data_IF_544433260199
#
_entry.id   IF_544433260199
#
_cell.length_a   1.000
_cell.length_b   1.000
_cell.length_c   1.000
_cell.angle_alpha   90.00
_cell.angle_beta   90.00
_cell.angle_gamma   90.00
#
_symmetry.space_group_name_H-M   'P 1'
#
loop_
_entity.id
_entity.type
_entity.pdbx_description
1 polymer ?
#
# COMPACT_ATOMS: atom_id res chain seq x y z
N UNK A 1 -5.53 -21.57 -20.56
CA UNK A 1 -5.47 -20.88 -19.30
C UNK A 1 -6.00 -22.47 -18.23
N UNK A 2 -7.61 -22.77 -18.50
CA UNK A 2 -8.22 -23.59 -17.27
C UNK A 2 -7.29 -24.92 -17.04
N UNK A 3 -6.83 -25.62 -18.57
CA UNK A 3 -6.16 -26.40 -18.50
C UNK A 3 -4.61 -26.35 -17.60
N UNK A 4 -4.15 -25.81 -18.00
CA UNK A 4 -2.98 -25.04 -16.62
C UNK A 4 -3.59 -25.52 -15.70
N UNK A 5 -4.34 -24.69 -15.14
CA UNK A 5 -5.32 -24.62 -13.83
C UNK A 5 -5.39 -26.20 -13.17
N UNK A 6 -6.24 -27.00 -14.27
CA UNK A 6 -6.44 -28.16 -13.70
C UNK A 6 -5.48 -29.43 -13.46
N UNK A 7 -4.26 -29.05 -14.25
CA UNK A 7 -2.99 -29.92 -14.08
C UNK A 7 -2.26 -29.22 -13.23
N UNK A 8 -2.20 -27.88 -13.02
CA UNK A 8 -1.95 -27.88 -11.66
C UNK A 8 -2.49 -28.23 -10.05
N UNK A 9 -3.80 -28.82 -10.17
CA UNK A 9 -4.44 -29.03 -8.91
C UNK A 9 -4.17 -30.32 -9.25
N UNK A 10 -4.16 -30.93 -10.15
CA UNK A 10 -3.97 -32.49 -10.16
C UNK A 10 -2.23 -32.91 -10.11
N UNK A 11 -1.24 -32.06 -10.14
CA UNK A 11 0.06 -32.09 -9.21
C UNK A 11 0.11 -31.80 -8.04
N UNK A 12 -0.72 -30.71 -7.63
CA UNK A 12 -1.45 -30.26 -5.91
C UNK A 12 -1.94 -31.68 -5.41
N UNK A 13 -2.84 -32.18 -5.85
CA UNK A 13 -3.31 -33.30 -5.38
C UNK A 13 -2.95 -34.65 -5.33
N UNK A 14 -1.71 -35.06 -6.00
CA UNK A 14 -0.78 -36.06 -6.44
C UNK A 14 0.30 -35.59 -4.71
N UNK A 15 0.69 -34.75 -5.06
CA UNK A 15 1.82 -34.12 -4.15
C UNK A 15 0.95 -34.13 -2.56
N UNK A 16 0.16 -33.96 -1.91
CA UNK A 16 -0.77 -34.28 -1.22
C UNK A 16 -1.57 -35.11 -0.62
N UNK A 17 -1.71 -36.04 -1.41
CA UNK A 17 -2.58 -36.95 -1.45
C UNK A 17 -2.26 -38.41 -0.12
N UNK A 18 -2.88 -38.99 0.69
CA UNK A 18 -2.10 -39.58 1.67
C UNK A 18 -1.11 -39.03 2.54
N UNK A 19 -1.06 -37.64 2.51
CA UNK A 19 0.12 -37.07 3.15
C UNK A 19 -0.72 -36.81 5.25
N UNK A 20 -0.36 -38.23 5.87
CA UNK A 20 -0.56 -38.47 6.89
C UNK A 20 -0.39 -37.29 7.97
N UNK A 21 0.40 -36.55 7.71
CA UNK A 21 1.17 -34.80 8.63
C UNK A 21 0.47 -33.93 8.52
N UNK A 22 -0.58 -34.04 7.76
CA UNK A 22 -1.34 -32.49 7.28
C UNK A 22 -0.74 -31.44 7.11
N UNK A 23 -0.81 -30.12 7.29
CA UNK A 23 -0.27 -28.88 7.31
C UNK A 23 1.00 -28.40 8.19
N UNK A 24 1.12 -29.59 9.42
CA UNK A 24 2.07 -29.35 10.40
C UNK A 24 3.22 -30.41 9.83
N UNK A 25 3.55 -31.35 9.30
CA UNK A 25 4.19 -31.84 8.46
C UNK A 25 4.83 -31.38 7.46
N UNK A 26 6.57 -31.19 7.12
CA UNK A 26 7.13 -31.12 5.91
C UNK A 26 6.88 -31.60 4.70
N UNK A 27 6.39 -31.57 3.69
CA UNK A 27 6.68 -33.09 2.46
C UNK A 27 8.23 -33.04 2.19
N UNK A 28 8.02 -34.31 1.92
CA UNK A 28 9.85 -34.70 1.94
C UNK A 28 9.95 -35.48 0.21
N UNK A 29 10.96 -35.53 -0.05
CA UNK A 29 11.10 -36.68 -0.83
C UNK A 29 11.19 -36.98 -2.54
N UNK A 30 9.50 -37.19 -2.95
CA UNK A 30 9.56 -36.82 -4.63
C UNK A 30 8.46 -35.68 -4.26
N UNK A 31 7.44 -35.69 -3.21
CA UNK A 31 6.13 -35.20 -2.91
C UNK A 31 6.77 -33.18 -3.25
N UNK A 32 7.88 -32.94 -2.36
CA UNK A 32 8.79 -31.92 -2.57
C UNK A 32 9.17 -31.45 -3.98
N UNK A 33 9.78 -32.57 -4.56
CA UNK A 33 10.37 -32.21 -5.68
C UNK A 33 9.03 -31.70 -7.20
N UNK A 34 8.26 -32.85 -6.84
CA UNK A 34 6.44 -32.55 -7.63
C UNK A 34 6.33 -30.91 -7.59
N UNK A 35 6.04 -30.63 -6.19
CA UNK A 35 6.20 -28.99 -5.69
C UNK A 35 6.34 -28.10 -6.52
N UNK A 36 8.29 -28.18 -6.36
CA UNK A 36 9.28 -27.72 -6.71
C UNK A 36 9.68 -27.41 -8.26
N UNK A 37 9.37 -28.67 -8.85
CA UNK A 37 9.40 -28.55 -10.59
C UNK A 37 8.89 -28.68 -11.32
N UNK A 38 7.71 -29.18 -11.13
CA UNK A 38 6.29 -29.52 -11.88
C UNK A 38 5.24 -28.24 -11.50
N UNK A 39 5.22 -27.94 -10.44
CA UNK A 39 4.27 -27.00 -10.03
C UNK A 39 4.42 -25.48 -10.84
N UNK A 40 5.79 -25.48 -9.84
CA UNK A 40 6.63 -24.18 -10.71
C UNK A 40 6.75 -24.17 -12.03
N UNK A 41 6.71 -24.88 -13.03
CA UNK A 41 6.87 -25.01 -14.42
C UNK A 41 5.27 -24.37 -14.59
N UNK A 42 4.38 -24.87 -14.16
CA UNK A 42 2.84 -24.98 -14.30
C UNK A 42 2.40 -23.72 -14.33
N UNK A 43 2.45 -23.10 -13.55
CA UNK A 43 2.48 -21.56 -12.80
C UNK A 43 3.26 -20.40 -13.62
N UNK A 44 4.48 -21.12 -13.93
CA UNK A 44 5.59 -20.13 -14.93
C UNK A 44 4.69 -20.43 -16.05
N UNK A 45 4.27 -21.09 -16.94
CA UNK A 45 3.31 -21.45 -18.10
C UNK A 45 1.75 -20.53 -18.07
N UNK A 46 1.10 -20.39 -17.13
CA UNK A 46 -0.15 -20.13 -16.82
C UNK A 46 0.12 -18.34 -16.81
N UNK A 47 1.18 -17.85 -15.86
CA UNK A 47 1.11 -16.38 -15.97
C UNK A 47 2.17 -16.06 -17.26
N UNK A 48 2.63 -16.67 -18.08
CA UNK A 48 2.91 -16.48 -19.49
C UNK A 48 1.98 -16.56 -20.48
N UNK A 49 1.10 -17.33 -20.21
CA UNK A 49 -0.42 -17.36 -21.07
C UNK A 49 -1.46 -16.50 -20.78
N UNK A 50 -1.15 -15.66 -19.59
CA UNK A 50 -1.80 -14.46 -19.38
C UNK A 50 -1.32 -13.12 -19.81
N UNK A 51 -0.40 -13.33 -20.74
CA UNK A 51 0.53 -12.76 -21.43
C UNK A 51 2.02 -12.01 -20.34
N UNK A 52 2.20 -12.20 -18.80
CA UNK A 52 3.22 -11.76 -18.50
C UNK A 52 4.29 -11.93 -18.98
N UNK A 53 5.24 -11.17 -19.19
CA UNK A 53 6.71 -10.82 -19.49
C UNK A 53 7.27 -10.37 -18.62
N UNK A 54 7.82 -11.56 -18.16
CA UNK A 54 8.72 -11.42 -16.40
C UNK A 54 10.08 -11.57 -16.72
N UNK A 55 10.99 -10.07 -16.47
CA UNK A 55 12.39 -9.93 -16.48
C UNK A 55 12.88 -10.30 -15.04
N UNK A 56 13.72 -11.02 -14.73
CA UNK A 56 13.91 -11.27 -13.45
C UNK A 56 15.74 -11.03 -13.60
N UNK A 57 16.24 -10.11 -12.21
CA UNK A 57 17.74 -9.50 -11.94
C UNK A 57 17.64 -9.98 -10.62
N UNK A 58 18.74 -10.36 -10.40
CA UNK A 58 19.75 -10.41 -9.24
C UNK A 58 19.75 -12.22 -9.10
N UNK A 59 19.69 -12.95 -7.68
CA UNK A 59 20.09 -14.22 -8.14
C UNK A 59 19.17 -14.67 -7.06
N UNK A 60 18.60 -15.62 -7.57
CA UNK A 60 17.57 -16.21 -6.04
C UNK A 60 18.80 -16.83 -4.60
N UNK A 61 18.55 -17.07 -3.80
CA UNK A 61 19.22 -17.43 -2.35
C UNK A 61 18.57 -18.84 -2.45
N UNK A 62 19.59 -19.68 -1.70
CA UNK A 62 19.53 -20.97 -1.66
C UNK A 62 18.79 -20.70 -0.08
N UNK A 63 18.06 -21.81 0.26
CA UNK A 63 17.36 -22.50 1.67
C UNK A 63 18.69 -22.21 2.83
N UNK A 64 19.78 -22.66 2.54
CA UNK A 64 20.89 -21.71 3.38
C UNK A 64 21.08 -20.40 3.82
N UNK A 65 21.45 -19.82 2.03
CA UNK A 65 21.59 -18.40 2.65
C UNK A 65 20.53 -17.29 2.76
N UNK A 66 19.08 -18.02 2.96
CA UNK A 66 18.21 -17.03 3.68
C UNK A 66 16.84 -18.32 3.29
N UNK A 67 16.49 -18.40 4.82
CA UNK A 67 15.10 -19.48 4.83
C UNK A 67 14.02 -18.57 4.47
N UNK A 68 14.00 -17.27 4.23
CA UNK A 68 12.65 -16.16 3.93
C UNK A 68 12.65 -15.18 2.91
N UNK A 69 11.97 -15.49 2.11
CA UNK A 69 11.69 -14.16 1.27
C UNK A 69 10.79 -13.36 1.40
N UNK A 70 10.97 -11.89 1.84
CA UNK A 70 10.33 -10.63 1.71
C UNK A 70 10.19 -10.18 0.44
N UNK A 71 9.48 -9.84 0.15
CA UNK A 71 8.58 -9.43 -1.50
C UNK A 71 7.55 -8.52 -1.01
N UNK A 72 7.86 -7.12 -1.84
CA UNK A 72 7.56 -6.07 -1.84
C UNK A 72 7.72 -5.54 -3.12
N UNK A 73 7.04 -4.50 -3.50
CA UNK A 73 5.39 -3.93 -2.95
C UNK A 73 4.37 -4.92 -3.10
N UNK A 74 3.54 -5.10 -2.22
CA UNK A 74 2.20 -6.46 -2.51
C UNK A 74 1.26 -5.99 -3.37
N UNK A 75 1.11 -6.08 -4.82
CA UNK A 75 0.27 -5.44 -5.31
C UNK A 75 -1.10 -6.15 -5.34
N UNK A 76 -0.77 -7.33 -5.68
CA UNK A 76 -2.47 -8.43 -5.78
C UNK A 76 -1.67 -9.54 -5.79
N UNK A 77 -3.13 -10.73 -6.00
CA UNK A 77 -2.81 -12.00 -6.26
C UNK A 77 -1.72 -12.20 -7.50
N UNK A 78 -1.35 -11.61 -8.32
CA UNK A 78 -0.69 -11.78 -9.21
C UNK A 78 1.25 -11.73 -8.97
N UNK A 79 1.70 -11.30 -7.83
CA UNK A 79 2.83 -10.90 -7.10
C UNK A 79 3.02 -13.06 -6.91
N UNK A 80 2.37 -13.74 -7.05
CA UNK A 80 2.52 -15.08 -7.11
C UNK A 80 3.02 -15.75 -8.01
N UNK A 81 3.62 -14.67 -8.49
CA UNK A 81 4.72 -14.89 -9.86
C UNK A 81 6.10 -15.67 -9.07
N UNK A 82 5.97 -14.59 -7.96
CA UNK A 82 7.57 -14.97 -7.47
C UNK A 82 7.62 -15.89 -6.75
N UNK A 83 6.57 -16.99 -6.18
CA UNK A 83 6.25 -18.17 -5.75
C UNK A 83 6.99 -19.07 -6.49
N UNK A 84 6.52 -18.91 -7.98
CA UNK A 84 7.02 -19.93 -9.37
C UNK A 84 8.19 -19.61 -9.74
N UNK A 85 9.19 -18.13 -9.31
CA UNK A 85 10.37 -18.27 -9.53
C UNK A 85 11.20 -18.45 -8.33
N UNK A 86 10.65 -18.31 -7.42
CA UNK A 86 11.15 -19.04 -5.76
C UNK A 86 11.46 -21.01 -5.83
N UNK A 87 10.58 -21.06 -6.87
CA UNK A 87 10.66 -23.09 -6.61
C UNK A 87 9.04 -23.30 -5.47
N UNK A 88 8.18 -22.61 -5.54
CA UNK A 88 7.29 -22.74 -4.99
C UNK A 88 7.55 -23.22 -3.33
N UNK A 89 7.62 -21.79 -2.54
CA UNK A 89 7.87 -21.76 -0.83
C UNK A 89 6.88 -21.90 -0.44
N UNK A 90 6.80 -22.44 1.11
CA UNK A 90 5.89 -21.99 1.91
C UNK A 90 5.15 -20.44 1.73
N UNK A 91 4.09 -20.33 1.83
CA UNK A 91 3.49 -18.90 2.08
C UNK A 91 2.48 -18.59 3.11
N UNK A 92 2.54 -17.10 3.51
CA UNK A 92 1.67 -17.31 4.76
C UNK A 92 0.26 -16.83 4.14
N UNK A 93 -0.95 -17.69 4.53
CA UNK A 93 -2.15 -17.12 3.94
C UNK A 93 -3.02 -17.23 4.69
N UNK A 94 -4.56 -16.35 4.36
CA UNK A 94 -5.77 -16.94 5.04
C UNK A 94 -6.52 -17.85 5.09
N UNK A 95 -6.64 -18.10 5.95
CA UNK A 95 -7.47 -19.65 6.50
C UNK A 95 -8.82 -19.96 5.07
N UNK A 96 -9.49 -18.56 5.14
CA UNK A 96 -10.47 -19.01 4.17
C UNK A 96 -10.34 -19.17 2.67
N UNK A 97 -9.17 -18.93 2.11
CA UNK A 97 -8.83 -18.87 1.21
C UNK A 97 -8.25 -20.82 0.69
N UNK A 98 -8.38 -21.46 1.84
CA UNK A 98 -7.81 -22.94 1.42
C UNK A 98 -9.06 -23.69 1.49
N UNK A 99 -10.39 -23.02 1.28
CA UNK A 99 -11.53 -24.05 1.01
C UNK A 99 -12.37 -23.28 -0.32
N UNK A 100 -11.40 -22.79 -1.14
CA UNK A 100 -11.35 -21.94 -2.27
C UNK A 100 -11.48 -23.09 -3.39
N UNK A 101 -12.48 -23.47 -3.99
CA UNK A 101 -12.51 -24.85 -4.82
C UNK A 101 -11.37 -24.50 -5.77
N UNK A 102 -10.79 -25.75 -6.58
CA UNK A 102 -9.66 -25.85 -6.95
C UNK A 102 -8.17 -25.34 -6.43
N UNK A 103 -8.18 -23.71 -6.39
CA UNK A 103 -7.12 -23.09 -5.65
C UNK A 103 -6.84 -23.57 -4.32
N UNK A 104 -7.43 -23.67 -3.37
CA UNK A 104 -7.22 -24.14 -2.06
C UNK A 104 -6.71 -25.17 -2.46
N UNK A 105 -6.34 -26.12 -3.13
CA UNK A 105 -5.93 -27.27 -3.22
C UNK A 105 -4.24 -27.35 -3.69
N UNK A 106 -4.33 -26.66 -4.48
CA UNK A 106 -2.85 -25.93 -4.90
C UNK A 106 -2.27 -24.77 -3.77
N UNK A 107 -3.24 -24.31 -3.28
CA UNK A 107 -2.43 -23.65 -2.63
C UNK A 107 -2.20 -24.30 -0.87
N UNK A 108 -2.71 -25.16 -0.38
CA UNK A 108 -2.71 -25.88 0.38
C UNK A 108 -1.38 -27.24 0.35
N UNK A 109 -1.18 -27.18 -0.69
CA UNK A 109 0.02 -28.01 -1.53
C UNK A 109 1.44 -26.99 -1.18
N UNK A 110 1.48 -25.69 -0.95
CA UNK A 110 2.28 -25.16 -0.31
C UNK A 110 2.92 -25.39 0.98
N UNK A 111 1.88 -25.52 1.54
CA UNK A 111 1.97 -26.02 3.72
C UNK A 111 2.11 -24.61 3.67
N UNK A 112 0.81 -23.80 3.51
CA UNK A 112 1.09 -22.17 3.82
C UNK A 112 1.12 -22.34 5.22
N UNK A 113 1.48 -21.17 6.25
CA UNK A 113 1.41 -20.66 7.46
C UNK A 113 -0.63 -20.22 7.54
N UNK A 114 -1.26 -20.56 7.85
CA UNK A 114 -2.42 -20.18 8.18
C UNK A 114 -2.85 -18.81 9.19
N UNK A 115 -3.93 -18.22 8.73
CA UNK A 115 -3.94 -17.10 9.47
C UNK A 115 -5.33 -17.14 9.28
N UNK A 116 -5.98 -16.96 10.52
CA UNK A 116 -7.74 -16.98 10.93
C UNK A 116 -7.63 -14.88 12.00
N UNK A 117 -9.18 -14.41 11.13
CA UNK A 117 -9.37 -13.15 12.07
C UNK A 117 -10.43 -13.68 13.31
N UNK A 118 -10.82 -15.22 13.44
CA UNK A 118 -12.00 -15.43 14.38
C UNK A 118 -11.02 -16.27 15.77
N UNK A 119 -9.34 -16.74 15.46
CA UNK A 119 -8.85 -17.25 16.35
C UNK A 119 -7.72 -15.91 16.56
N UNK A 120 -8.09 -15.77 18.49
CA UNK A 120 -7.22 -14.68 18.75
C UNK A 120 -5.50 -15.06 19.24
N UNK A 121 -5.41 -16.17 18.85
CA UNK A 121 -4.14 -16.69 18.88
C UNK A 121 -3.56 -16.68 17.80
N UNK A 122 -4.41 -16.79 16.33
CA UNK A 122 -3.86 -16.61 15.47
C UNK A 122 -2.96 -15.75 14.99
N UNK A 123 -2.35 -14.62 15.37
CA UNK A 123 -1.37 -14.22 14.99
C UNK A 123 0.46 -14.70 15.89
N UNK A 124 -0.23 -14.98 17.31
CA UNK A 124 1.15 -16.18 18.09
C UNK A 124 1.34 -17.55 17.44
N UNK A 125 0.26 -17.99 17.28
CA UNK A 125 0.36 -19.04 16.23
C UNK A 125 1.20 -18.78 15.03
N UNK A 126 1.07 -17.79 13.97
CA UNK A 126 1.76 -17.37 13.12
C UNK A 126 3.62 -17.39 13.09
N UNK A 127 3.42 -16.45 13.51
CA UNK A 127 4.69 -16.38 14.40
C UNK A 127 5.28 -17.31 15.16
N UNK A 128 4.93 -18.10 15.94
CA UNK A 128 5.26 -19.70 16.41
C UNK A 128 5.74 -20.70 15.22
N UNK A 129 5.06 -20.41 13.89
CA UNK A 129 4.89 -21.78 12.99
C UNK A 129 6.05 -21.32 11.91
N UNK A 130 6.18 -19.57 11.51
CA UNK A 130 7.26 -18.98 11.19
C UNK A 130 8.53 -18.99 11.47
N UNK A 131 8.91 -18.95 12.36
CA UNK A 131 10.11 -19.27 13.17
C UNK A 131 10.21 -20.70 13.38
N UNK A 132 9.72 -22.24 13.66
CA UNK A 132 9.80 -23.19 13.74
C UNK A 132 10.46 -23.68 12.60
N UNK A 133 9.60 -23.13 11.25
CA UNK A 133 9.98 -23.48 9.85
C UNK A 133 11.26 -22.71 9.76
N UNK A 134 11.34 -21.23 9.98
CA UNK A 134 12.72 -20.71 9.25
C UNK A 134 14.34 -21.05 10.33
N UNK A 135 13.90 -21.97 11.51
CA UNK A 135 15.45 -22.73 12.12
C UNK A 135 15.34 -23.64 11.60
N UNK A 136 14.44 -24.52 11.04
CA UNK A 136 14.26 -26.06 10.77
C UNK A 136 15.12 -26.53 10.21
N UNK A 137 16.28 -26.12 9.77
CA UNK A 137 17.75 -26.57 9.25
C UNK A 137 17.64 -26.88 7.58
N UNK A 138 16.65 -27.04 7.26
CA UNK A 138 15.89 -27.00 5.62
C UNK A 138 14.73 -27.96 5.70
N UNK A 139 14.72 -28.55 6.80
CA UNK A 139 13.31 -29.73 6.73
C UNK A 139 12.29 -28.84 6.23
N UNK A 140 11.93 -27.41 6.34
CA UNK A 140 11.05 -27.20 5.57
C UNK A 140 11.60 -26.30 4.10
N UNK A 141 10.69 -25.74 3.54
CA UNK A 141 10.63 -25.06 2.44
C UNK A 141 11.17 -23.53 3.03
N UNK A 142 11.45 -22.58 2.07
CA UNK A 142 11.68 -21.64 2.17
C UNK A 142 9.91 -20.88 2.49
N UNK A 143 10.01 -19.33 2.90
CA UNK A 143 8.98 -18.85 3.15
C UNK A 143 8.81 -17.75 2.37
N UNK A 144 8.05 -17.57 1.74
CA UNK A 144 7.74 -16.18 0.92
C UNK A 144 6.89 -15.40 1.81
N UNK A 145 6.89 -14.29 2.08
CA UNK A 145 6.23 -13.09 3.24
C UNK A 145 6.08 -11.82 2.58
N UNK A 146 4.84 -11.56 2.11
CA UNK A 146 4.72 -9.82 2.02
C UNK A 146 4.41 -9.24 3.32
N UNK A 147 5.27 -8.42 3.61
CA UNK A 147 5.54 -7.78 5.12
C UNK A 147 4.76 -6.94 5.38
N UNK A 148 4.34 -5.86 4.13
CA UNK A 148 3.30 -5.09 4.28
C UNK A 148 2.04 -6.14 4.59
N UNK A 149 1.78 -6.89 4.37
CA UNK A 149 0.09 -7.59 5.06
C UNK A 149 -0.78 -7.32 4.43
N UNK A 150 -0.73 -6.60 3.49
CA UNK A 150 -2.00 -6.00 2.50
C UNK A 150 -1.77 -5.70 1.27
N UNK A 151 -2.50 -5.95 -0.23
CA UNK A 151 -2.18 -5.05 -1.25
C UNK A 151 -2.22 -3.49 -1.20
N UNK A 152 -1.19 -2.80 -2.03
CA UNK A 152 -1.48 -1.70 -1.99
C UNK A 152 -0.91 -1.03 -3.43
N UNK A 153 -1.14 0.03 -4.08
CA UNK A 153 -0.72 0.66 -5.06
C UNK A 153 0.52 1.02 -5.51
N UNK A 154 1.57 0.30 -4.81
CA UNK A 154 3.34 0.39 -5.15
C UNK A 154 4.37 1.72 -4.97
N UNK A 155 3.18 2.75 -4.92
CA UNK A 155 3.77 4.26 -5.37
C UNK A 155 4.84 4.61 -3.68
N UNK A 156 4.45 3.94 -2.56
CA UNK A 156 5.79 3.78 -1.66
C UNK A 156 6.29 2.69 -1.63
N UNK A 157 6.85 2.24 -0.50
CA UNK A 157 7.00 0.89 0.74
C UNK A 157 6.61 1.55 1.82
N UNK A 158 5.09 0.58 1.90
CA UNK A 158 4.54 1.18 3.52
C UNK A 158 5.14 0.13 4.53
N UNK A 159 4.63 0.54 6.24
CA UNK A 159 5.49 -0.72 7.29
C UNK A 159 5.28 -2.13 7.04
N UNK A 160 6.37 -2.23 7.42
CA UNK A 160 6.47 -4.14 7.25
C UNK A 160 6.51 -4.31 8.78
N UNK A 161 5.50 -5.40 8.67
CA UNK A 161 5.19 -6.12 9.92
C UNK A 161 6.07 -7.29 10.17
N UNK A 162 6.50 -7.17 11.50
CA UNK A 162 7.57 -7.79 12.04
C UNK A 162 7.42 -9.34 11.49
N UNK A 163 6.49 -10.04 11.54
CA UNK A 163 6.09 -11.06 11.39
C UNK A 163 7.48 -12.16 10.65
N UNK A 164 7.51 -11.76 9.49
CA UNK A 164 9.12 -12.29 8.65
C UNK A 164 10.30 -11.99 9.46
N UNK A 165 10.66 -11.32 10.41
CA UNK A 165 11.44 -10.78 11.06
C UNK A 165 12.05 -11.31 12.36
N UNK A 166 10.86 -11.64 12.97
CA UNK A 166 11.12 -12.47 14.64
C UNK A 166 12.03 -13.47 14.68
N UNK A 167 12.35 -13.96 13.35
CA UNK A 167 13.21 -15.50 13.81
C UNK A 167 14.22 -14.97 13.86
N UNK A 168 15.18 -13.64 13.62
CA UNK A 168 16.09 -13.45 13.78
C UNK A 168 17.45 -14.02 12.51
N UNK A 169 16.63 -14.57 11.61
CA UNK A 169 17.43 -15.14 10.20
C UNK A 169 17.62 -14.15 9.54
N UNK A 170 18.65 -14.82 8.35
CA UNK A 170 18.79 -14.02 7.11
C UNK A 170 17.46 -14.45 6.11
N UNK A 171 17.43 -12.68 5.55
CA UNK A 171 16.17 -12.75 4.69
C UNK A 171 16.63 -12.18 2.82
N UNK A 172 16.12 -12.29 2.04
CA UNK A 172 16.48 -12.33 1.12
C UNK A 172 15.07 -11.05 0.24
N UNK A 173 15.66 -9.93 0.17
CA UNK A 173 14.47 -8.80 -0.14
C UNK A 173 14.18 -9.00 -1.17
N UNK A 174 12.97 -8.91 -2.34
CA UNK A 174 12.52 -9.17 -3.41
C UNK A 174 11.65 -8.27 -3.75
N UNK A 175 12.11 -7.41 -4.69
CA UNK A 175 11.45 -5.54 -5.31
C UNK A 175 10.31 -6.40 -6.94
N UNK A 176 9.33 -5.99 -6.94
CA UNK A 176 8.87 -5.93 -7.85
C UNK A 176 8.31 -4.68 -8.33
N UNK A 177 7.89 -4.83 -9.61
CA UNK A 177 7.97 -3.29 -10.46
C UNK A 177 6.99 -3.94 -11.36
N UNK A 178 6.26 -3.46 -12.18
CA UNK A 178 5.12 -3.42 -13.18
C UNK A 178 5.11 -2.40 -14.04
N UNK A 179 6.33 -2.07 -14.88
CA UNK A 179 6.24 -1.06 -16.05
C UNK A 179 5.08 -1.03 -16.92
N UNK A 180 4.02 -1.41 -16.82
CA UNK A 180 2.82 -0.58 -17.97
C UNK A 180 2.34 0.80 -17.76
N UNK A 181 1.41 0.86 -19.01
CA UNK A 181 1.44 1.92 -19.29
C UNK A 181 -0.04 2.18 -18.48
N UNK A 182 -0.72 0.81 -18.74
CA UNK A 182 -2.09 0.88 -17.91
C UNK A 182 -1.56 0.24 -16.56
N UNK A 183 -2.17 0.25 -15.39
CA UNK A 183 -2.05 -0.40 -14.18
C UNK A 183 -3.44 -1.20 -14.12
N UNK A 184 -3.36 -2.51 -14.46
CA UNK A 184 -4.55 -3.78 -14.71
C UNK A 184 -3.80 -4.72 -13.31
N UNK A 185 -3.09 -4.26 -12.43
CA UNK A 185 -2.86 -5.35 -11.57
C UNK A 185 -2.95 -4.95 -10.24
N UNK A 186 -3.30 -3.47 -9.98
CA UNK A 186 -3.29 -3.59 -8.21
C UNK A 186 -4.71 -3.31 -8.07
N UNK A 187 -4.71 -4.36 -6.75
CA UNK A 187 -5.66 -4.64 -6.25
C UNK A 187 -5.76 -3.72 -4.57
N UNK A 188 -6.41 -3.13 -4.41
CA UNK A 188 -6.88 -2.00 -3.46
C UNK A 188 -8.26 -2.38 -2.86
N UNK A 189 -8.68 -2.02 -1.52
CA UNK A 189 -9.89 -2.07 -0.91
C UNK A 189 -11.19 -1.01 -1.43
N UNK A 190 -10.93 0.07 -2.28
CA UNK A 190 -11.72 0.65 -2.91
C UNK A 190 -11.44 0.12 -4.26
N UNK A 191 -10.13 -0.56 -4.79
CA UNK A 191 -9.72 -1.08 -6.14
C UNK A 191 -11.39 -1.93 -6.79
N UNK A 192 -10.71 -2.45 -7.87
CA UNK A 192 -11.60 -3.55 -8.38
C UNK A 192 -11.71 -4.61 -7.93
N UNK A 193 -12.98 -5.62 -8.38
CA UNK A 193 -13.03 -6.84 -7.83
C UNK A 193 -11.60 -7.75 -8.49
N UNK A 194 -11.78 -9.63 -7.79
CA UNK A 194 -11.14 -10.45 -8.37
C UNK A 194 -11.27 -10.15 -10.01
N UNK A 195 -12.73 -10.55 -10.49
CA UNK A 195 -12.64 -10.75 -11.83
C UNK A 195 -12.54 -9.47 -12.58
N UNK A 196 -12.32 -8.05 -12.17
CA UNK A 196 -12.82 -7.14 -12.92
C UNK A 196 -11.11 -7.25 -13.59
N UNK A 197 -10.55 -7.30 -12.39
CA UNK A 197 -8.36 -7.43 -12.50
C UNK A 197 -8.15 -8.31 -13.12
N UNK A 198 -8.67 -9.58 -13.13
CA UNK A 198 -8.52 -10.49 -14.12
C UNK A 198 -9.10 -10.15 -15.43
N UNK A 199 -9.98 -9.41 -15.91
CA UNK A 199 -10.30 -9.20 -17.29
C UNK A 199 -9.51 -8.26 -17.43
N UNK A 200 -9.12 -6.76 -17.24
CA UNK A 200 -8.66 -5.61 -17.11
C UNK A 200 -6.65 -6.36 -17.66
N UNK A 201 -6.12 -7.24 -17.10
CA UNK A 201 -5.20 -7.53 -17.65
C UNK A 201 -5.10 -8.94 -18.48
N UNK A 202 -6.15 -9.20 -18.29
CA UNK A 202 -6.37 -10.39 -19.54
C UNK A 202 -6.30 -9.88 -20.69
N UNK A 203 -7.09 -8.40 -20.92
CA UNK A 203 -6.98 -7.62 -22.15
C UNK A 203 -5.78 -6.97 -22.63
N UNK A 204 -4.91 -6.57 -21.53
CA UNK A 204 -3.83 -5.98 -21.52
C UNK A 204 -2.68 -7.05 -21.76
N UNK A 205 -2.08 -7.39 -23.60
CA UNK A 205 -1.92 -8.37 -24.21
C UNK A 205 -0.57 -8.27 -23.66
N UNK A 206 0.20 -7.59 -23.40
CA UNK A 206 1.59 -7.75 -22.51
C UNK A 206 1.64 -7.14 -21.56
N UNK A 207 1.71 -7.95 -20.20
CA UNK A 207 1.74 -7.40 -18.57
C UNK A 207 3.60 -7.52 -17.99
N UNK A 208 4.10 -6.57 -18.63
CA UNK A 208 5.28 -6.43 -18.16
C UNK A 208 5.50 -6.88 -16.33
N UNK A 209 6.25 -7.54 -15.77
CA UNK A 209 6.80 -7.65 -14.44
C UNK A 209 8.30 -7.67 -14.07
N UNK A 210 8.88 -6.56 -13.64
CA UNK A 210 10.41 -7.13 -13.10
C UNK A 210 10.30 -7.72 -11.37
N UNK A 211 11.11 -8.89 -11.61
CA UNK A 211 11.30 -9.09 -10.24
C UNK A 211 12.84 -9.71 -9.95
N UNK A 212 13.39 -8.48 -8.95
CA UNK A 212 14.60 -7.96 -8.74
C UNK A 212 14.49 -8.82 -7.12
N UNK A 213 15.78 -9.59 -7.32
CA UNK A 213 16.06 -10.89 -5.66
C UNK A 213 17.39 -9.88 -5.65
N UNK A 214 17.24 -8.91 -4.27
CA UNK A 214 18.43 -8.17 -3.66
C UNK A 214 19.97 -9.26 -3.24
N UNK A 215 20.83 -8.52 -3.00
CA UNK A 215 21.51 -9.18 -1.84
C UNK A 215 20.74 -9.50 -0.68
N UNK A 216 21.57 -10.60 0.29
CA UNK A 216 20.79 -11.21 1.09
C UNK A 216 21.12 -10.45 2.76
N UNK A 217 20.20 -10.34 3.07
CA UNK A 217 19.89 -9.36 4.61
C UNK A 217 20.29 -9.83 5.65
N UNK A 218 21.26 -10.06 6.15
CA UNK A 218 22.03 -10.91 7.75
C UNK A 218 21.99 -9.74 8.68
N UNK A 219 20.63 -10.12 9.75
CA UNK A 219 20.80 -9.33 10.84
C UNK A 219 21.64 -9.04 11.89
N UNK A 220 22.04 -7.82 11.85
CA UNK A 220 23.03 -7.73 12.90
C UNK A 220 22.50 -8.12 14.77
N UNK A 221 23.08 -8.41 15.64
CA UNK A 221 22.51 -8.61 17.16
C UNK A 221 21.34 -7.17 17.88
N UNK A 222 21.80 -6.13 17.14
CA UNK A 222 20.44 -5.30 17.36
C UNK A 222 19.06 -6.28 16.47
N UNK A 223 19.42 -6.19 15.33
CA UNK A 223 18.31 -6.01 14.38
C UNK A 223 17.78 -7.97 15.27
N UNK A 224 18.25 -8.56 15.62
CA UNK A 224 17.91 -9.49 16.26
C UNK A 224 16.89 -9.65 17.70
N UNK A 225 17.43 -8.69 18.17
CA UNK A 225 17.01 -8.21 19.25
C UNK A 225 15.67 -7.29 19.59
N UNK A 226 15.33 -6.21 18.20
CA UNK A 226 14.58 -5.90 17.95
C UNK A 226 14.03 -6.28 16.37
N UNK A 227 12.98 -6.69 16.25
CA UNK A 227 12.43 -7.05 14.62
C UNK A 227 11.51 -5.95 13.76
N UNK A 228 11.53 -4.88 14.83
CA UNK A 228 11.23 -3.36 14.20
C UNK A 228 12.24 -3.08 13.51
N UNK A 229 13.31 -2.64 14.58
CA UNK A 229 14.09 -2.08 13.34
C UNK A 229 14.78 -2.96 12.42
N UNK A 230 14.70 -4.42 12.46
CA UNK A 230 15.24 -5.16 11.26
C UNK A 230 14.20 -5.28 9.93
N UNK A 231 13.15 -5.02 10.67
CA UNK A 231 11.76 -4.73 9.59
C UNK A 231 11.64 -3.45 8.92
N UNK A 232 12.51 -2.21 9.62
CA UNK A 232 12.56 -1.11 8.84
C UNK A 232 13.89 -1.09 8.09
N UNK A 233 15.42 -1.62 8.60
CA UNK A 233 16.53 -1.59 8.24
C UNK A 233 16.38 -2.63 6.81
N UNK A 234 15.33 -3.58 6.48
CA UNK A 234 15.14 -4.47 5.24
C UNK A 234 14.46 -3.10 4.56
N UNK A 235 13.23 -2.77 4.68
CA UNK A 235 12.33 -1.74 4.25
C UNK A 235 12.89 -0.58 3.30
N UNK A 236 14.20 0.08 4.40
CA UNK A 236 14.57 0.86 4.07
C UNK A 236 15.64 0.53 2.74
N UNK A 237 16.53 -0.63 3.08
CA UNK A 237 17.27 -1.03 1.79
C UNK A 237 16.41 -1.29 0.36
N UNK A 238 15.55 -1.91 0.68
CA UNK A 238 14.25 -1.78 -0.42
C UNK A 238 13.76 -1.00 -0.92
N UNK A 239 13.80 0.82 -0.61
CA UNK A 239 13.37 1.75 -0.78
C UNK A 239 14.77 2.67 -1.31
N UNK A 240 16.15 2.26 -0.97
CA UNK A 240 17.17 3.11 -0.97
C UNK A 240 17.25 2.19 -2.66
N UNK A 241 16.96 1.08 -3.23
CA UNK A 241 17.07 1.09 -4.79
C UNK A 241 15.63 1.09 -5.40
N UNK A 242 15.10 2.00 -4.92
CA UNK A 242 13.98 3.13 -5.32
C UNK A 242 14.61 4.30 -5.77
N UNK A 243 16.48 4.76 -5.11
CA UNK A 243 17.04 5.68 -5.41
C UNK A 243 17.49 5.80 -6.98
N UNK A 244 17.35 4.92 -7.73
CA UNK A 244 17.14 4.71 -9.01
C UNK A 244 15.92 5.51 -9.80
N UNK A 245 14.50 5.68 -8.88
CA UNK A 245 13.57 6.42 -9.40
C UNK A 245 13.47 7.46 -8.89
N UNK A 246 14.45 8.00 -7.14
CA UNK A 246 14.55 9.28 -6.98
C UNK A 246 15.77 10.03 -7.98
N UNK A 247 16.40 9.52 -8.52
CA UNK A 247 17.78 9.86 -9.81
C UNK A 247 16.76 10.12 -10.63
N UNK A 248 15.99 8.94 -11.69
CA UNK A 248 14.57 9.56 -12.46
C UNK A 248 14.43 10.84 -12.32
N UNK A 249 13.71 11.07 -10.90
CA UNK A 249 13.13 12.49 -10.75
C UNK A 249 14.26 13.28 -10.68
N UNK A 250 15.47 13.45 -10.08
CA UNK A 250 16.15 14.40 -10.25
C UNK A 250 16.87 14.63 -11.78
N UNK A 251 16.86 13.57 -12.20
CA UNK A 251 17.68 13.44 -13.59
C UNK A 251 16.32 14.91 -14.54
N UNK A 252 15.24 13.98 -14.09
CA UNK A 252 14.00 15.09 -14.84
C UNK A 252 14.30 15.83 -14.42
N UNK A 253 14.27 16.64 -13.13
CA UNK A 253 14.35 18.05 -11.88
C UNK A 253 15.48 18.54 -12.63
N UNK A 254 16.72 18.00 -13.00
CA UNK A 254 18.07 18.73 -13.51
C UNK A 254 17.86 18.70 -15.16
N UNK A 255 17.27 18.15 -15.83
CA UNK A 255 16.68 18.67 -16.74
C UNK A 255 15.84 20.14 -17.43
N UNK A 256 14.43 20.22 -16.21
CA UNK A 256 13.67 21.29 -15.98
C UNK A 256 14.30 22.28 -15.52
N UNK A 257 15.30 22.07 -14.22
CA UNK A 257 16.72 23.72 -13.96
C UNK A 257 17.22 23.81 -14.87
N UNK A 258 17.58 23.13 -16.09
CA UNK A 258 18.64 23.62 -16.64
C UNK A 258 17.70 24.36 -18.14
N UNK A 259 16.80 23.98 -18.10
CA UNK A 259 15.41 24.67 -19.14
C UNK A 259 14.55 26.34 -18.54
N UNK A 260 14.83 26.24 -17.25
CA UNK A 260 14.75 27.41 -16.74
C UNK A 260 15.91 28.44 -16.41
N UNK A 261 15.73 29.80 -15.95
CA UNK A 261 16.70 30.77 -16.01
C UNK A 261 17.86 30.75 -14.85
N UNK A 262 18.23 29.74 -14.60
CA UNK A 262 19.19 29.71 -13.26
C UNK A 262 19.32 28.16 -12.11
N UNK A 263 18.78 27.35 -12.69
CA UNK A 263 19.05 25.74 -11.95
C UNK A 263 18.12 25.85 -10.73
N UNK A 264 16.70 26.67 -10.69
CA UNK A 264 15.79 27.48 -9.89
C UNK A 264 14.02 27.12 -10.90
N UNK A 265 13.15 26.84 -9.84
CA UNK A 265 11.88 26.65 -10.29
C UNK A 265 10.74 27.23 -10.04
N UNK A 266 10.41 28.38 -10.35
CA UNK A 266 9.21 29.65 -10.03
C UNK A 266 7.93 28.39 -9.72
N UNK A 267 6.80 29.27 -9.19
CA UNK A 267 5.22 28.51 -8.86
C UNK A 267 4.47 27.83 -10.37
N UNK A 268 5.11 28.74 -11.34
CA UNK A 268 4.33 28.76 -12.55
C UNK A 268 4.78 27.19 -13.22
N UNK A 269 6.38 27.16 -13.29
CA UNK A 269 7.19 25.95 -13.88
C UNK A 269 7.07 24.91 -12.94
N UNK A 270 6.93 25.22 -11.64
CA UNK A 270 6.44 23.53 -11.11
C UNK A 270 4.82 23.21 -11.35
N UNK A 271 4.13 24.07 -11.27
CA UNK A 271 2.34 24.23 -12.03
C UNK A 271 2.57 23.24 -13.28
N UNK A 272 2.98 23.79 -14.23
CA UNK A 272 3.43 22.93 -15.75
C UNK A 272 3.99 21.67 -15.35
N UNK A 273 4.74 21.53 -15.00
CA UNK A 273 5.12 20.16 -14.15
C UNK A 273 4.34 19.29 -14.01
N UNK A 274 3.64 19.55 -12.74
CA UNK A 274 2.72 19.06 -12.13
C UNK A 274 1.75 18.53 -12.78
N UNK A 275 1.28 19.42 -13.40
CA UNK A 275 -0.03 19.74 -14.73
C UNK A 275 -1.03 19.92 -13.86
N UNK A 276 -1.22 20.88 -13.06
CA UNK A 276 -1.93 21.26 -11.67
C UNK A 276 -2.25 22.87 -11.95
N UNK A 277 -3.02 23.34 -11.98
CA UNK A 277 -3.07 24.78 -11.86
C UNK A 277 -2.47 25.48 -10.74
N UNK A 278 -2.18 26.45 -11.03
CA UNK A 278 -1.65 27.42 -9.82
C UNK A 278 -2.76 27.82 -8.65
N UNK A 279 -3.23 27.00 -7.71
CA UNK A 279 -4.36 26.95 -6.79
C UNK A 279 -3.25 27.45 -5.58
N UNK A 280 -4.07 27.63 -4.34
CA UNK A 280 -3.67 28.32 -2.91
C UNK A 280 -2.65 26.56 -2.37
N UNK A 281 -3.55 24.94 -2.74
CA UNK A 281 -3.02 24.13 -2.28
C UNK A 281 -1.72 24.00 -2.87
N UNK A 282 -1.62 24.21 -4.48
CA UNK A 282 -0.16 24.02 -5.15
C UNK A 282 1.26 25.03 -4.61
N UNK A 283 0.54 26.49 -3.67
CA UNK A 283 1.53 27.28 -3.02
C UNK A 283 2.14 26.39 -2.00
N UNK A 284 1.37 26.10 -1.16
CA UNK A 284 1.35 25.27 0.25
C UNK A 284 2.73 24.40 -0.15
N UNK A 285 2.26 23.34 -1.03
CA UNK A 285 3.17 22.53 -1.51
C UNK A 285 4.22 22.92 -2.19
N UNK A 286 4.50 23.98 -2.59
CA UNK A 286 5.53 24.63 -3.48
C UNK A 286 6.35 25.43 -2.30
N UNK A 287 5.87 25.77 -0.97
CA UNK A 287 6.18 26.36 0.30
C UNK A 287 6.91 25.33 1.02
N UNK A 288 6.32 24.09 1.01
CA UNK A 288 7.10 22.91 1.14
C UNK A 288 8.71 22.21 0.81
N UNK A 289 8.59 23.08 -0.72
CA UNK A 289 10.28 22.57 -1.04
C UNK A 289 11.16 24.59 -1.02
N UNK A 290 10.60 25.55 -1.22
CA UNK A 290 11.02 26.46 -0.87
C UNK A 290 11.16 26.97 0.05
N UNK A 291 12.19 26.50 1.17
CA UNK A 291 12.59 26.81 2.60
C UNK A 291 13.31 27.71 2.67
N UNK A 292 13.40 28.63 1.95
CA UNK A 292 14.24 29.70 2.26
C UNK A 292 13.47 30.97 1.89
N UNK A 293 12.36 31.16 1.17
CA UNK A 293 11.52 32.15 1.33
C UNK A 293 11.75 33.33 -0.45
N UNK A 294 12.51 32.25 -1.12
CA UNK A 294 12.83 33.38 -2.18
C UNK A 294 12.41 33.43 -3.57
N UNK A 295 11.00 32.54 -2.99
CA UNK A 295 10.29 32.64 -4.32
C UNK A 295 10.67 31.19 -5.26
N UNK A 296 11.50 30.48 -5.10
CA UNK A 296 12.07 29.71 -6.36
C UNK A 296 12.88 28.73 -5.37
N UNK A 297 11.99 26.99 -6.19
CA UNK A 297 12.96 25.80 -5.54
C UNK A 297 14.22 25.52 -6.33
N UNK A 298 15.30 25.40 -5.49
CA UNK A 298 16.37 25.51 -5.71
C UNK A 298 17.15 24.05 -5.91
N UNK A 299 18.09 22.88 -5.73
CA UNK A 299 18.08 21.52 -6.23
C UNK A 299 18.81 21.20 -4.84
N UNK A 300 19.15 22.00 -3.90
CA UNK A 300 19.17 21.16 -2.25
C UNK A 300 17.35 21.83 -1.91
N UNK A 301 16.68 22.14 -1.75
CA UNK A 301 15.18 22.81 -1.37
C UNK A 301 14.68 21.44 -2.23
N UNK A 302 14.84 21.14 -3.58
CA UNK A 302 14.16 19.67 -4.14
C UNK A 302 14.54 18.41 -3.71
N UNK A 303 15.83 18.07 -3.17
CA UNK A 303 16.31 17.24 -2.29
C UNK A 303 15.47 16.95 -1.18
N UNK A 304 15.34 18.24 -0.03
CA UNK A 304 15.03 18.08 0.96
C UNK A 304 13.54 17.77 1.50
N UNK A 305 12.78 18.80 0.06
CA UNK A 305 11.49 18.37 0.14
C UNK A 305 11.60 16.98 -0.36
N UNK A 306 11.51 16.39 -1.66
CA UNK A 306 11.48 15.14 -1.69
C UNK A 306 11.93 13.89 -0.56
N UNK A 307 13.14 14.57 0.37
CA UNK A 307 13.72 13.27 1.54
C UNK A 307 12.50 13.56 2.25
N UNK A 308 12.00 14.51 2.75
CA UNK A 308 10.69 14.92 3.89
C UNK A 308 9.57 13.67 3.23
N UNK A 309 9.21 14.22 2.28
CA UNK A 309 7.61 13.29 1.61
C UNK A 309 8.14 11.87 1.40
N UNK A 310 9.28 11.49 1.05
CA UNK A 310 9.86 10.28 0.92
C UNK A 310 10.03 9.13 2.09
N UNK A 311 10.14 9.41 2.83
CA UNK A 311 10.54 9.02 4.17
C UNK A 311 9.73 9.07 5.73
N UNK A 312 8.06 8.46 5.45
CA UNK A 312 7.40 8.06 6.69
C UNK A 312 7.71 7.13 7.73
N UNK A 313 8.44 7.46 8.54
CA UNK A 313 8.92 6.89 10.29
C UNK A 313 9.78 8.03 10.78
N UNK A 314 9.06 8.52 12.09
CA UNK A 314 9.89 8.82 13.66
C UNK A 314 11.23 9.03 13.47
N UNK A 315 12.14 9.91 12.53
CA UNK A 315 13.03 10.79 12.56
C UNK A 315 13.12 12.54 13.66
N UNK A 316 13.61 12.83 14.34
CA UNK A 316 13.88 13.64 15.08
C UNK A 316 13.22 15.15 14.04
N UNK A 317 13.76 15.02 12.99
CA UNK A 317 13.51 16.00 11.76
C UNK A 317 11.90 15.50 11.30
N UNK A 318 11.06 14.54 11.56
CA UNK A 318 9.84 14.45 10.79
C UNK A 318 9.04 15.12 12.36
N UNK A 319 9.61 15.02 13.62
CA UNK A 319 9.08 15.05 14.52
C UNK A 319 9.76 16.98 14.47
N UNK A 320 10.24 17.58 14.60
CA UNK A 320 10.77 18.93 14.63
C UNK A 320 9.66 19.67 12.89
N UNK A 321 9.08 18.97 12.07
CA UNK A 321 8.13 19.53 11.14
C UNK A 321 6.76 19.21 11.41
N UNK A 322 6.71 18.03 12.13
CA UNK A 322 5.13 18.00 13.00
C UNK A 322 4.88 18.89 14.04
N UNK A 323 5.53 19.22 14.68
CA UNK A 323 5.59 20.35 15.97
C UNK A 323 5.67 21.89 15.05
N UNK A 324 6.31 21.64 14.53
CA UNK A 324 6.18 23.23 13.56
C UNK A 324 4.85 22.71 12.63
N UNK A 325 4.20 22.23 12.44
CA UNK A 325 2.39 22.02 11.65
C UNK A 325 1.03 22.25 13.25
N UNK A 326 1.87 21.91 14.28
CA UNK A 326 0.97 22.44 14.97
C UNK A 326 1.35 23.94 16.14
N UNK A 327 2.82 24.37 15.91
CA UNK A 327 2.40 25.76 16.59
C UNK A 327 2.42 26.48 15.42
N UNK A 328 0.92 27.36 15.51
CA UNK A 328 0.63 27.90 14.48
C UNK A 328 0.92 29.18 14.26
N UNK A 329 1.99 29.98 15.14
CA UNK A 329 2.30 31.44 15.19
C UNK A 329 3.71 31.57 15.12
N UNK A 330 4.18 30.70 15.12
CA UNK A 330 5.35 30.12 15.21
C UNK A 330 6.10 31.02 16.84
N UNK A 331 5.63 29.97 17.90
CA UNK A 331 6.46 31.02 19.30
C UNK A 331 6.98 29.96 20.19
N UNK A 332 7.12 28.71 19.58
CA UNK A 332 8.43 27.58 19.99
C UNK A 332 7.88 26.93 20.77
N UNK A 333 6.32 27.20 21.03
CA UNK A 333 5.43 26.24 21.86
C UNK A 333 3.50 25.72 21.14
N UNK A 334 3.26 24.71 21.26
CA UNK A 334 2.07 24.25 21.16
C UNK A 334 0.94 24.58 22.15
N UNK A 335 -0.09 25.51 21.69
CA UNK A 335 -1.06 25.61 22.85
C UNK A 335 -2.41 24.47 22.79
N UNK A 336 -3.30 24.26 23.78
CA UNK A 336 -4.04 23.56 23.65
C UNK A 336 -4.99 23.42 22.60
N UNK A 337 -5.37 24.47 22.30
CA UNK A 337 -6.28 25.21 21.01
C UNK A 337 -5.65 24.63 19.38
N UNK A 338 -4.54 24.82 19.20
CA UNK A 338 -3.77 24.33 18.03
C UNK A 338 -3.95 23.06 17.94
N UNK A 339 -3.29 22.24 18.90
CA UNK A 339 -3.60 20.91 19.18
C UNK A 339 -4.51 20.78 19.20
N UNK A 340 -5.84 21.10 19.61
CA UNK A 340 -7.48 20.57 19.29
C UNK A 340 -7.60 20.68 17.87
N UNK A 341 -7.53 21.86 17.23
CA UNK A 341 -7.33 22.05 16.10
C UNK A 341 -6.96 21.36 14.62
N UNK A 342 -5.85 20.61 15.03
CA UNK A 342 -4.96 19.33 14.06
C UNK A 342 -5.78 18.11 14.52
N UNK A 343 -5.83 18.01 15.62
CA UNK A 343 -6.30 16.86 16.17
C UNK A 343 -7.78 16.45 15.06
N UNK A 344 -8.59 17.33 16.08
CA UNK A 344 -10.32 17.15 15.37
C UNK A 344 -10.21 17.46 14.09
N UNK A 345 -9.42 18.08 13.31
CA UNK A 345 -9.15 17.87 11.90
C UNK A 345 -8.80 16.50 11.35
N UNK A 346 -7.95 16.24 12.03
CA UNK A 346 -6.98 15.00 11.47
C UNK A 346 -8.03 13.38 11.60
N UNK A 347 -9.37 14.01 12.39
CA UNK A 347 -10.30 12.58 12.83
C UNK A 347 -11.17 13.06 11.97
N UNK A 348 -11.89 14.11 11.82
CA UNK A 348 -13.20 14.22 11.27
C UNK A 348 -14.20 14.58 12.51
N UNK A 349 -14.18 15.11 13.68
CA UNK A 349 -14.52 14.82 14.68
C UNK A 349 -14.15 16.75 15.48
N UNK A 350 -15.65 17.35 15.26
CA UNK A 350 -15.20 18.15 16.10
C UNK A 350 -15.40 19.01 17.04
N UNK A 351 -15.74 17.99 18.25
CA UNK A 351 -16.29 17.72 19.55
C UNK A 351 -15.81 17.52 20.33
N UNK A 352 -14.41 16.18 19.99
CA UNK A 352 -13.61 15.78 20.47
C UNK A 352 -12.54 15.90 20.92
N UNK A 353 -12.96 16.15 22.82
CA UNK A 353 -11.90 16.48 23.64
C UNK A 353 -10.81 15.96 23.85
N UNK A 354 -9.80 16.80 23.24
CA UNK A 354 -8.25 16.32 23.56
C UNK A 354 -7.80 16.83 24.79
N UNK A 355 -8.42 17.63 26.25
CA UNK A 355 -8.15 18.14 26.99
C UNK A 355 -7.04 17.02 27.77
N UNK A 356 -7.41 15.98 27.71
CA UNK A 356 -6.83 14.78 28.49
C UNK A 356 -5.69 14.08 27.79
N UNK A 357 -5.30 13.91 26.56
CA UNK A 357 -4.30 14.18 25.69
C UNK A 357 -3.26 14.90 25.77
N UNK A 358 -3.77 16.34 25.81
CA UNK A 358 -3.34 17.77 26.06
C UNK A 358 -1.87 17.27 27.20
N UNK A 359 -3.26 16.85 28.33
CA UNK A 359 -2.22 16.77 29.78
C UNK A 359 -1.58 15.62 29.51
N UNK A 360 -1.12 14.35 28.62
CA UNK A 360 -0.29 13.69 28.69
C UNK A 360 0.81 13.78 28.10
N UNK A 361 1.00 14.91 27.58
CA UNK A 361 2.28 15.50 26.66
C UNK A 361 2.58 16.78 27.47
N UNK A 362 1.93 17.46 28.24
CA UNK A 362 1.67 18.60 28.94
C UNK A 362 2.71 18.37 29.94
N UNK A 363 3.84 17.85 30.16
CA UNK A 363 4.52 16.83 31.36
C UNK A 363 5.03 17.79 32.44
N UNK A 364 5.47 19.54 32.25
CA UNK A 364 5.50 20.17 33.12
C UNK A 364 4.87 21.35 33.93
N UNK A 365 3.28 20.72 33.29
CA UNK A 365 2.25 21.51 33.97
C UNK A 365 2.16 22.90 33.35
N UNK A 366 2.87 23.37 32.37
CA UNK A 366 2.59 24.40 31.69
C UNK A 366 1.34 25.18 30.84
N UNK A 367 0.69 24.44 30.26
CA UNK A 367 -0.60 24.72 29.44
C UNK A 367 0.20 24.64 27.95
N UNK A 368 1.49 24.43 28.05
CA UNK A 368 1.97 24.89 26.30
C UNK A 368 3.07 23.88 26.17
N UNK A 369 2.52 23.01 25.24
CA UNK A 369 3.60 21.49 24.94
C UNK A 369 5.09 22.43 24.02
N UNK A 370 6.00 22.07 25.31
CA UNK A 370 7.38 21.98 24.26
C UNK A 370 7.81 21.37 23.31
N UNK A 371 8.70 21.52 22.45
CA UNK A 371 9.37 20.67 21.32
C UNK A 371 9.64 19.12 22.09
N UNK A 372 10.41 19.25 23.10
CA UNK A 372 11.45 18.30 23.79
C UNK A 372 10.34 17.18 24.35
N UNK A 373 8.68 17.73 25.15
CA UNK A 373 8.12 17.30 25.30
C UNK A 373 6.97 16.44 24.42
N UNK A 374 6.68 17.57 23.06
CA UNK A 374 6.11 17.08 22.32
C UNK A 374 6.79 15.42 21.37
N UNK A 375 8.64 15.68 20.90
CA UNK A 375 8.96 14.60 20.61
C UNK A 375 9.11 13.54 21.74
N UNK A 376 9.39 13.69 22.73
CA UNK A 376 9.52 12.27 23.84
C UNK A 376 8.17 11.45 23.82
N UNK A 377 6.83 12.12 23.61
CA UNK A 377 5.62 11.56 23.39
C UNK A 377 5.65 10.95 22.24
N UNK A 378 6.18 11.55 21.04
CA UNK A 378 5.69 10.60 19.83
C UNK A 378 6.92 9.89 19.94
N UNK A 379 8.05 9.79 20.23
CA UNK A 379 8.52 8.15 20.47
C UNK A 379 8.70 7.41 21.52
N UNK A 380 7.82 7.83 22.74
CA UNK A 380 7.16 6.82 23.61
C UNK A 380 5.98 6.63 22.79
N UNK A 381 5.01 7.16 22.30
CA UNK A 381 3.96 6.07 21.97
C UNK A 381 3.68 6.59 20.38
N UNK A 382 4.76 5.64 19.66
CA UNK A 382 4.53 5.20 18.21
C UNK A 382 3.18 5.14 16.91
N UNK A 383 1.99 4.74 18.22
CA UNK A 383 0.41 4.98 17.08
C UNK A 383 -0.08 6.35 17.41
N UNK A 384 0.33 7.38 17.70
CA UNK A 384 -0.21 8.83 18.16
C UNK A 384 0.96 9.32 16.51
N UNK A 385 1.73 8.78 16.46
CA UNK A 385 2.69 9.64 15.59
C UNK A 385 1.85 9.22 13.73
N UNK A 386 1.29 8.09 13.40
CA UNK A 386 0.26 7.83 12.58
C UNK A 386 -0.98 8.63 12.58
N UNK A 387 -1.48 9.47 13.60
CA UNK A 387 -2.82 10.58 13.09
C UNK A 387 -2.20 11.89 12.53
N UNK A 388 -0.37 12.06 12.89
CA UNK A 388 0.09 12.86 12.14
C UNK A 388 0.08 12.90 11.02
N UNK A 389 0.05 11.37 10.73
CA UNK A 389 0.57 11.05 8.56
C UNK A 389 -1.01 11.09 8.12
N UNK A 390 -2.24 11.26 8.90
CA UNK A 390 -3.32 10.76 8.82
C UNK A 390 -3.91 12.27 8.33
N UNK A 391 -3.63 13.47 9.31
CA UNK A 391 -3.68 14.83 9.07
C UNK A 391 -3.05 15.64 7.62
N UNK A 392 -2.04 14.96 7.09
CA UNK A 392 -1.49 15.20 6.10
C UNK A 392 -2.14 14.19 5.00
N UNK A 393 -2.66 13.41 5.23
CA UNK A 393 -3.72 12.48 4.03
C UNK A 393 -4.95 12.94 4.24
N UNK A 394 -5.36 13.51 4.79
CA UNK A 394 -6.87 14.37 5.11
C UNK A 394 -6.89 15.68 4.26
N UNK A 395 -6.24 16.63 4.67
CA UNK A 395 -5.75 17.93 3.99
C UNK A 395 -5.84 17.37 2.23
N UNK A 396 -5.24 16.24 1.94
CA UNK A 396 -5.20 16.24 0.62
C UNK A 396 -6.70 15.47 0.19
N UNK A 397 -7.58 15.29 0.46
CA UNK A 397 -9.02 15.07 0.35
C UNK A 397 -9.98 15.71 0.69
N UNK A 398 -9.94 17.13 1.59
CA UNK A 398 -10.90 17.66 1.76
C UNK A 398 -10.63 18.86 0.78
N UNK A 399 -9.34 19.40 0.04
CA UNK A 399 -9.45 20.02 -1.44
C UNK A 399 -9.97 19.71 -2.70
N UNK A 400 -10.29 17.87 -2.68
CA UNK A 400 -10.71 17.11 -3.62
C UNK A 400 -12.49 16.99 -3.46
N UNK A 401 -12.87 18.19 -2.72
CA UNK A 401 -14.73 17.80 -2.51
C UNK A 401 -15.04 19.13 -2.61
N UNK A 402 -14.24 20.71 -2.39
CA UNK A 402 -14.79 21.73 -2.22
C UNK A 402 -15.40 22.36 -3.08
N UNK A 403 -14.69 21.80 -4.45
CA UNK A 403 -15.59 23.00 -5.63
C UNK A 403 -16.52 21.90 -6.47
N UNK A 404 -17.79 21.10 -5.96
CA UNK A 404 -18.38 20.70 -6.56
C UNK A 404 -20.76 21.34 -5.92
N UNK A 405 -20.13 22.16 -4.99
CA UNK A 405 -21.64 22.82 -4.50
C UNK A 405 -20.90 24.50 -4.14
N UNK A 406 -21.03 25.39 -4.98
CA UNK A 406 -21.54 26.24 -4.93
C UNK A 406 -21.25 27.29 -6.29
N UNK A 407 -22.12 27.33 -7.51
CA UNK A 407 -22.26 28.56 -8.03
C UNK A 407 -23.83 28.21 -9.11
N UNK A 408 -24.71 28.89 -8.47
CA UNK A 408 -25.85 29.22 -9.39
C UNK A 408 -26.81 30.66 -9.01
N UNK A 409 -26.10 31.68 -9.76
CA UNK A 409 -27.32 32.57 -9.86
C UNK A 409 -26.31 33.82 -10.54
N UNK A 410 -27.25 35.05 -11.58
CA UNK A 410 -26.88 35.09 -12.89
C UNK A 410 -26.18 36.70 -13.03
N UNK A 411 -25.90 36.99 -14.47
CA UNK A 411 -25.82 38.80 -14.91
C UNK A 411 -26.39 38.88 -16.10
N UNK A 412 -27.11 39.71 -16.22
CA UNK A 412 -27.44 40.06 -17.63
C UNK A 412 -26.61 41.08 -18.69
N UNK A 413 -26.52 41.13 -20.01
CA UNK A 413 -26.24 42.41 -20.57
C UNK A 413 -27.08 42.04 -22.41
N UNK A 414 -27.95 42.84 -22.45
CA UNK A 414 -28.46 43.84 -23.43
C UNK A 414 -27.11 43.60 -25.04
N UNK A 415 -27.02 43.70 -26.16
CA UNK A 415 -28.34 43.30 -26.91
C UNK A 415 -27.66 43.20 -28.59
N UNK A 416 -28.34 43.13 -29.86
CA UNK A 416 -29.91 43.09 -30.02
C UNK A 416 -30.38 42.74 -31.17
N UNK A 417 -31.88 42.86 -32.19
CA UNK A 417 -31.89 40.95 -32.78
C UNK A 417 -31.83 41.38 -34.43
N UNK A 418 -31.35 40.59 -35.25
CA UNK A 418 -32.35 40.39 -36.90
C UNK A 418 -32.63 39.22 -36.83
N UNK A 419 -33.41 38.81 -38.12
CA UNK A 419 -34.73 38.61 -38.78
C UNK A 419 -34.72 37.60 -39.02
N UNK A 420 -36.60 36.34 -38.66
CA UNK A 420 -37.04 35.08 -38.98
C UNK A 420 -36.49 34.75 -40.62
N UNK A 421 -36.73 33.37 -40.38
CA UNK A 421 -37.19 32.57 -41.10
C UNK A 421 -36.66 30.81 -40.11
N UNK A 422 -37.56 29.53 -40.10
CA UNK A 422 -38.95 29.44 -40.70
C UNK A 422 -38.87 27.85 -41.06
N UNK A 423 -39.69 27.05 -40.66
CA UNK A 423 -40.13 25.57 -41.09
C UNK A 423 -38.85 24.71 -41.10
N UNK A 424 -38.77 23.34 -41.53
CA UNK A 424 -39.85 22.29 -40.64
C UNK A 424 -39.60 21.40 -39.32
N UNK A 425 -40.51 20.53 -39.11
CA UNK A 425 -40.22 19.67 -38.36
C UNK A 425 -39.12 18.00 -38.18
N UNK A 426 -38.27 17.94 -37.33
CA UNK A 426 -38.90 16.06 -37.01
C UNK A 426 -38.36 15.53 -35.51
N UNK A 427 -38.87 15.07 -34.75
CA UNK A 427 -39.03 13.63 -34.28
C UNK A 427 -38.29 13.26 -32.76
N UNK A 428 -38.63 13.63 -31.74
CA UNK A 428 -38.51 12.44 -30.60
C UNK A 428 -37.17 13.33 -29.91
N UNK A 429 -37.99 13.68 -28.37
CA UNK A 429 -37.55 13.12 -27.23
C UNK A 429 -38.24 12.21 -26.74
N UNK A 430 -37.20 10.86 -25.82
CA UNK A 430 -38.59 10.85 -24.30
C UNK A 430 -37.98 11.68 -23.61
N UNK A 431 -38.16 12.40 -22.28
CA UNK A 431 -37.94 13.02 -21.30
C UNK A 431 -37.79 11.89 -19.86
N UNK A 432 -36.17 12.28 -19.04
CA UNK A 432 -36.56 11.33 -17.68
C UNK A 432 -38.11 11.80 -16.74
N UNK A 433 -37.82 11.25 -16.38
CA UNK A 433 -38.88 10.91 -15.22
C UNK A 433 -38.72 10.23 -13.86
N UNK A 434 -38.02 10.91 -12.63
CA UNK A 434 -38.13 10.46 -11.44
C UNK A 434 -38.88 10.46 -10.41
N UNK A 435 -38.49 9.42 -9.38
CA UNK A 435 -39.40 9.31 -8.27
C UNK A 435 -40.62 8.70 -8.74
N UNK A 436 -41.04 7.43 -7.98
CA UNK A 436 -42.02 7.40 -6.63
C UNK A 436 -42.16 5.67 -6.50
N UNK A 437 -42.33 5.42 -5.28
CA UNK A 437 -42.65 3.62 -4.93
C UNK A 437 -44.12 3.93 -4.13
N UNK A 438 -45.53 3.18 -4.47
CA UNK A 438 -45.80 2.91 -3.86
C UNK A 438 -45.66 2.01 -3.42
N UNK A 439 -46.81 1.58 -2.45
CA UNK A 439 -46.32 0.27 -1.75
C UNK A 439 -47.46 -0.83 -1.70
N UNK A 440 -47.13 -2.28 -1.46
CA UNK A 440 -48.09 -3.34 -0.88
C UNK A 440 -49.57 -3.95 -1.53
N UNK A 441 -49.23 -5.03 -1.71
CA UNK A 441 -50.34 -6.56 -1.60
C UNK A 441 -49.68 -7.51 -1.46
N UNK A 442 -50.37 -8.45 -0.59
CA UNK A 442 -50.32 -9.29 0.14
C UNK A 442 -50.56 -10.57 -0.99
N UNK A 443 -50.40 -11.64 -0.63
CA UNK A 443 -49.94 -12.78 0.32
C UNK A 443 -49.57 -13.98 -0.60
N UNK A 444 -48.54 -14.97 0.53
CA UNK A 444 -48.91 -16.10 1.32
C UNK A 444 -47.39 -16.68 1.91
N UNK A 445 -48.03 -17.32 3.20
CA UNK A 445 -47.65 -18.08 4.22
C UNK A 445 -46.33 -18.92 4.37
N UNK A 446 -45.28 -19.05 4.68
CA UNK A 446 -44.98 -19.89 5.68
C UNK A 446 -43.31 -19.70 6.11
N UNK A 447 -43.29 -19.41 7.34
CA UNK A 447 -43.04 -20.21 8.90
C UNK A 447 -41.78 -20.97 9.00
N UNK A 448 -40.69 -21.23 9.91
CA UNK A 448 -40.55 -19.69 10.92
C UNK A 448 -39.01 -19.39 11.38
N UNK A 449 -38.64 -18.66 11.78
CA UNK A 449 -38.07 -18.35 13.45
C UNK A 449 -37.56 -19.51 13.46
N UNK A 450 -36.34 -19.15 14.92
CA UNK A 450 -35.65 -17.42 14.98
C UNK A 450 -33.89 -18.00 15.76
N UNK A 451 -33.85 -16.63 15.92
CA UNK A 451 -33.04 -15.86 17.15
C UNK A 451 -31.47 -16.76 17.66
N UNK A 452 -30.70 -15.71 16.97
CA UNK A 452 -29.78 -15.03 18.49
C UNK A 452 -30.45 -13.97 18.90
N UNK A 453 -30.00 -14.12 20.74
CA UNK A 453 -28.90 -14.35 21.49
C UNK A 453 -28.72 -15.21 22.59
N UNK A 454 -27.96 -15.57 23.19
CA UNK A 454 -27.40 -15.73 24.61
C UNK A 454 -25.81 -15.73 24.63
#
# INVERSE_FOLDING_TARGET
>A
MVILLLLSWLSASAATFRHTGGASVPLKGWRRRMIQATLSRLTRTLFFVMGFRVKVKGKVASLQEAPIFVAAPHSSFFDAIVSALTGMPSIVSRAENLSTPIFGTILSSLQPVAVSRQDPDSRKNTVSEITNRALSRGQWPQILIFPEGTCTNRSCLITFKQGAFIPGVPVQPVLLRYPNKLDTVTWTWQGYSLKELCIMTLCQLFTKVEVEFLPVYVPTEEERNDPVLFANRVRQTMATLKWNHVREQLDTFAAIASASKGGRIGIEEFAEYLKLPISDVLRELFLLFDRNGDGTIDFREYVIGLSILCNPANTEETIHMAFKLFDQDDDGTITEKEFACIIQSALGLPDLDVSNLFKEIDADETGKLSYDEFKNFALEHPEYAKLFTTYLELQRHQVGMAEEDDDIQPSEAKHTPIRKSAVLDSETRPTARNKVCPADYEEDNSSTSDKKDD
#
